data_IF_010013429646
#
_entry.id   IF_010013429646
#
_cell.length_a   1.000
_cell.length_b   1.000
_cell.length_c   1.000
_cell.angle_alpha   90.00
_cell.angle_beta   90.00
_cell.angle_gamma   90.00
#
_symmetry.space_group_name_H-M   'P 1'
#
loop_
_entity.id
_entity.type
_entity.pdbx_description
1 polymer ?
#
# COMPACT_ATOMS: atom_id res chain seq x y z
N UNK A 1 1.00 -13.55 13.13
CA UNK A 1 0.61 -12.22 12.49
C UNK A 1 1.46 -11.72 11.04
N UNK A 2 2.46 -12.68 10.82
CA UNK A 2 3.43 -12.42 9.40
C UNK A 2 2.49 -12.98 8.46
N UNK A 3 1.11 -13.91 8.00
CA UNK A 3 0.84 -14.47 7.18
C UNK A 3 -0.61 -12.90 7.11
N UNK A 4 -0.76 -13.05 7.99
CA UNK A 4 -2.06 -11.59 7.71
C UNK A 4 -1.07 -10.35 7.61
N UNK A 5 0.01 -10.07 8.24
CA UNK A 5 0.66 -9.04 7.39
C UNK A 5 0.80 -8.73 6.02
N UNK A 6 1.21 -10.11 5.36
CA UNK A 6 1.40 -9.76 3.68
C UNK A 6 0.06 -10.37 2.95
N UNK A 7 -0.86 -11.08 3.67
CA UNK A 7 -1.95 -11.15 3.19
C UNK A 7 -2.77 -9.50 2.82
N UNK A 8 -3.09 -8.89 4.11
CA UNK A 8 -3.21 -7.73 4.24
C UNK A 8 -2.83 -6.43 2.83
N UNK A 9 -1.43 -6.38 2.98
CA UNK A 9 -0.46 -5.99 2.32
C UNK A 9 -1.32 -6.31 0.23
N UNK A 10 -1.27 -7.45 -0.01
CA UNK A 10 -2.13 -8.28 -0.96
C UNK A 10 -2.89 -7.55 -1.42
N UNK A 11 -3.76 -8.14 -0.73
CA UNK A 11 -5.09 -7.83 -0.84
C UNK A 11 -4.99 -5.95 -1.22
N UNK A 12 -4.61 -5.26 -0.51
CA UNK A 12 -4.37 -3.89 -0.67
C UNK A 12 -3.71 -3.53 -1.98
N UNK A 13 -2.55 -4.38 -2.01
CA UNK A 13 -2.29 -4.20 -3.16
C UNK A 13 -3.09 -3.97 -4.43
N UNK A 14 -4.03 -5.70 -4.64
CA UNK A 14 -4.65 -5.81 -5.30
C UNK A 14 -6.18 -4.63 -5.30
N UNK A 15 -6.47 -4.28 -4.38
CA UNK A 15 -7.76 -3.03 -4.58
C UNK A 15 -7.21 -1.70 -4.92
N UNK A 16 -5.62 -1.41 -4.55
CA UNK A 16 -5.79 -0.14 -4.53
C UNK A 16 -5.02 -0.36 -6.97
N UNK A 17 -4.42 -1.05 -7.29
CA UNK A 17 -4.54 -1.65 -8.84
C UNK A 17 -5.49 -1.36 -9.66
N UNK A 18 -6.45 -2.09 -8.95
CA UNK A 18 -8.22 -2.25 -9.23
C UNK A 18 -8.69 -0.91 -9.68
N UNK A 19 -8.39 -0.20 -8.29
CA UNK A 19 -8.85 1.01 -8.26
C UNK A 19 -8.42 2.27 -9.45
N UNK A 20 -7.60 2.06 -9.22
CA UNK A 20 -6.57 2.51 -10.52
C UNK A 20 -6.48 2.68 -11.72
N UNK A 21 -6.53 0.83 -12.45
CA UNK A 21 -7.12 0.60 -13.90
C UNK A 21 -8.83 1.10 -14.08
N UNK A 22 -9.57 0.76 -13.29
CA UNK A 22 -10.89 1.22 -13.31
C UNK A 22 -11.22 2.79 -13.55
N UNK A 23 -10.43 3.89 -12.69
CA UNK A 23 -10.33 5.31 -12.64
C UNK A 23 -9.16 5.69 -13.61
N UNK A 24 -8.57 4.43 -14.84
CA UNK A 24 -7.68 5.50 -15.13
C UNK A 24 -8.37 6.53 -16.75
N UNK A 25 -9.21 6.26 -17.16
CA UNK A 25 -9.87 7.23 -17.91
C UNK A 25 -10.55 8.12 -17.27
N UNK A 26 -11.35 8.00 -16.17
CA UNK A 26 -12.34 9.59 -15.79
C UNK A 26 -11.03 10.20 -14.91
N UNK A 27 -10.22 9.65 -14.18
CA UNK A 27 -9.38 10.39 -13.52
C UNK A 27 -7.71 10.30 -13.66
N UNK A 28 -7.77 10.38 -15.21
CA UNK A 28 -5.99 10.10 -15.87
C UNK A 28 -5.41 11.49 -15.37
N UNK A 29 -5.91 12.86 -14.92
CA UNK A 29 -4.72 13.92 -13.97
C UNK A 29 -4.69 13.63 -12.99
N UNK A 30 -5.48 13.00 -12.44
CA UNK A 30 -5.34 12.68 -10.51
C UNK A 30 -5.16 11.61 -10.69
N UNK A 31 -4.64 10.60 -11.32
CA UNK A 31 -4.34 9.36 -11.00
C UNK A 31 -3.06 8.96 -10.09
N UNK A 32 -2.08 9.50 -10.49
CA UNK A 32 -0.84 9.80 -9.16
C UNK A 32 -1.91 10.22 -7.53
N UNK A 33 -2.58 11.43 -7.71
CA UNK A 33 -3.34 11.78 -6.49
C UNK A 33 -4.13 10.27 -5.74
N UNK A 34 -4.71 9.36 -6.48
CA UNK A 34 -5.35 8.54 -6.46
C UNK A 34 -4.58 7.37 -5.95
N UNK A 35 -3.38 7.39 -6.79
CA UNK A 35 -2.20 6.17 -6.04
C UNK A 35 -1.48 6.58 -4.55
N UNK A 36 -1.09 8.17 -4.49
CA UNK A 36 -0.72 8.29 -3.10
C UNK A 36 -1.49 8.14 -1.98
N UNK A 37 -3.12 8.69 -2.27
CA UNK A 37 -3.70 8.63 -1.58
C UNK A 37 -4.40 6.81 -0.76
N UNK A 38 -4.42 5.98 -1.79
CA UNK A 38 -4.07 4.70 -1.74
C UNK A 38 -3.28 3.94 -1.03
N UNK A 39 -1.85 4.53 -1.00
CA UNK A 39 -0.75 4.28 -0.22
C UNK A 39 -0.93 4.41 1.02
N UNK A 40 -1.01 5.55 1.20
CA UNK A 40 -1.19 6.42 2.59
C UNK A 40 -2.61 5.93 3.09
N UNK A 41 -3.48 5.44 2.82
CA UNK A 41 -4.48 4.05 3.05
C UNK A 41 -3.76 2.97 3.77
N UNK A 42 -2.61 2.62 3.03
CA UNK A 42 -2.63 1.24 3.55
C UNK A 42 -1.53 1.70 5.03
N UNK A 43 -0.52 2.75 4.82
CA UNK A 43 -0.10 3.15 6.31
C UNK A 43 -0.76 3.66 7.31
N UNK A 44 -2.17 3.89 7.01
CA UNK A 44 -3.19 3.95 8.44
C UNK A 44 -3.51 3.03 8.35
N UNK A 45 -3.57 2.00 7.61
CA UNK A 45 -4.26 0.48 7.87
C UNK A 45 -3.76 -0.03 8.97
N UNK A 46 -2.19 0.46 9.17
CA UNK A 46 -1.09 -0.15 9.81
C UNK A 46 -1.10 -0.20 11.12
N UNK A 47 -1.49 1.08 10.86
CA UNK A 47 -1.89 2.30 12.58
C UNK A 47 -2.84 1.67 13.51
N UNK A 48 -3.86 1.37 12.77
CA UNK A 48 -5.39 1.08 12.99
C UNK A 48 -5.22 -0.50 13.45
N UNK A 49 -4.95 -1.23 12.48
CA UNK A 49 -5.10 -2.49 12.65
C UNK A 49 -4.07 -3.43 12.97
N UNK A 50 -2.51 -3.29 12.76
CA UNK A 50 -1.11 -3.92 13.10
C UNK A 50 -0.29 -3.04 14.51
N UNK A 51 -0.36 -2.09 14.90
CA UNK A 51 0.32 -0.90 15.65
C UNK A 51 0.06 -1.78 17.30
N UNK A 52 -1.51 -1.29 17.46
CA UNK A 52 -1.56 -2.24 18.53
C UNK A 52 -1.63 -2.94 19.05
N UNK A 53 -0.89 -4.10 17.92
CA UNK A 53 -1.34 -5.97 18.09
C UNK A 53 0.05 -5.48 18.45
N UNK A 54 0.71 -5.20 17.64
CA UNK A 54 2.93 -5.25 17.74
C UNK A 54 3.06 -4.45 19.26
N UNK A 55 2.25 -3.64 18.92
CA UNK A 55 2.91 -2.49 20.86
C UNK A 55 1.96 -3.37 21.59
N UNK A 56 1.70 -4.52 22.00
CA UNK A 56 0.99 -5.08 22.95
C UNK A 56 1.66 -5.14 24.49
N UNK A 57 2.40 -5.51 24.26
CA UNK A 57 3.37 -5.56 25.10
C UNK A 57 4.30 -4.27 25.99
N UNK A 58 3.65 -2.98 25.02
CA UNK A 58 4.09 -1.89 25.34
C UNK A 58 5.50 -1.83 24.72
N UNK A 59 6.26 -2.47 23.97
CA UNK A 59 7.44 -2.50 23.13
C UNK A 59 7.34 -2.69 21.81
N UNK A 60 6.99 -2.42 20.89
CA UNK A 60 7.47 -2.70 19.40
C UNK A 60 8.48 -3.21 19.21
N UNK A 61 9.30 -4.33 18.48
CA UNK A 61 10.23 -4.70 18.14
C UNK A 61 10.23 -4.59 16.54
N UNK A 62 11.55 -4.70 16.22
CA UNK A 62 12.45 -4.17 15.21
C UNK A 62 11.71 -4.82 13.95
N UNK A 63 11.55 -6.35 14.44
CA UNK A 63 11.11 -7.78 13.14
C UNK A 63 10.07 -7.39 13.19
N UNK A 64 9.12 -7.33 14.12
CA UNK A 64 7.41 -6.70 13.87
C UNK A 64 7.06 -5.46 12.82
N UNK A 65 8.27 -4.61 13.20
CA UNK A 65 7.66 -3.59 12.32
C UNK A 65 8.33 -3.66 10.48
N UNK A 66 9.67 -4.53 10.98
CA UNK A 66 9.83 -4.94 9.36
C UNK A 66 8.86 -5.74 8.70
N UNK A 67 8.40 -6.99 9.87
CA UNK A 67 7.01 -7.49 9.04
C UNK A 67 6.36 -7.14 7.87
N UNK A 68 5.92 -5.97 8.46
CA UNK A 68 4.58 -5.28 7.51
C UNK A 68 5.42 -4.47 7.10
N UNK A 69 6.21 -3.36 7.48
CA UNK A 69 6.68 -2.45 6.02
C UNK A 69 8.02 -3.30 5.18
N UNK A 70 8.34 -3.78 5.33
CA UNK A 70 9.56 -4.58 4.14
C UNK A 70 8.23 -4.65 2.89
N UNK A 71 7.55 -5.68 2.94
CA UNK A 71 6.68 -6.13 2.03
C UNK A 71 5.74 -4.45 1.36
N UNK A 72 5.56 -3.91 2.28
CA UNK A 72 4.51 -2.67 1.88
C UNK A 72 5.56 -1.67 0.83
N UNK A 73 7.12 -1.78 1.63
CA UNK A 73 8.15 -0.63 0.70
C UNK A 73 8.61 -1.02 -0.57
N UNK A 74 8.55 -2.39 -0.60
CA UNK A 74 8.91 -3.15 -2.17
C UNK A 74 8.08 -3.03 -2.82
N UNK A 75 6.46 -3.42 -2.58
CA UNK A 75 5.15 -3.37 -3.00
C UNK A 75 4.96 -1.89 -3.57
N UNK A 76 5.41 -0.83 -2.86
CA UNK A 76 4.93 0.61 -3.22
C UNK A 76 5.97 1.01 -4.51
N UNK A 77 6.95 0.94 -4.33
CA UNK A 77 8.20 0.85 -5.10
C UNK A 77 7.55 0.26 -6.74
N UNK A 78 7.12 -0.93 -6.57
CA UNK A 78 7.04 -1.52 -7.86
C UNK A 78 5.56 -0.75 -8.48
N UNK A 79 4.48 -0.80 -7.92
CA UNK A 79 3.37 0.08 -7.77
C UNK A 79 3.73 1.73 -8.20
N UNK A 80 4.74 2.46 -7.81
CA UNK A 80 4.93 3.81 -8.71
C UNK A 80 5.62 3.62 -9.24
N UNK A 81 6.79 2.86 -9.83
CA UNK A 81 7.26 2.56 -11.42
C UNK A 81 6.01 2.05 -12.21
N UNK A 82 4.99 1.30 -12.02
CA UNK A 82 4.13 0.61 -12.59
C UNK A 82 2.76 1.89 -12.90
N UNK A 83 2.72 2.67 -12.10
CA UNK A 83 1.72 4.05 -12.30
C UNK A 83 2.48 5.08 -12.82
N UNK A 84 3.92 5.15 -12.69
CA UNK A 84 4.59 6.30 -13.85
C UNK A 84 4.46 6.12 -15.07
N UNK A 85 4.54 4.38 -15.34
CA UNK A 85 4.86 3.81 -16.82
C UNK A 85 3.20 4.18 -17.20
N UNK A 86 2.39 3.91 -16.52
CA UNK A 86 1.21 4.13 -16.92
C UNK A 86 0.66 5.16 -17.51
N UNK A 87 0.91 6.48 -16.25
CA UNK A 87 0.82 8.30 -16.56
C UNK A 87 1.65 8.34 -17.72
N UNK A 88 2.85 7.97 -18.37
CA UNK A 88 3.66 8.30 -18.91
C UNK A 88 3.32 7.17 -20.16
N UNK A 89 2.42 6.94 -20.83
CA UNK A 89 1.71 5.87 -21.75
C UNK A 89 0.35 6.43 -22.32
N UNK A 90 -0.17 7.67 -21.15
CA UNK A 90 -1.91 8.01 -21.45
C UNK A 90 -1.58 8.88 -22.39
N UNK A 91 -2.82 9.35 -23.39
CA UNK A 91 -2.62 9.73 -24.38
C UNK A 91 -2.61 11.27 -24.51
#
# INVERSE_FOLDING_TARGET
MILLAYASNLILAILIFSILYLFREPLKHQLGFLFLAGSMLKFVLFFILFYPVYNMDGNMESVEFATFFIPYSVGLVVETIFAAKLLNNLP
#
